data_IF_462899947710
#
_entry.id   IF_462899947710
#
_cell.length_a   1.000
_cell.length_b   1.000
_cell.length_c   1.000
_cell.angle_alpha   90.00
_cell.angle_beta   90.00
_cell.angle_gamma   90.00
#
_symmetry.space_group_name_H-M   'P 1'
#
loop_
_entity.id
_entity.type
_entity.pdbx_description
1 polymer ?
#
# COMPACT_ATOMS: atom_id res chain seq x y z
N UNK A 1 0.74 10.26 13.08
CA UNK A 1 1.26 8.93 12.52
C UNK A 1 2.10 7.89 13.04
N UNK A 2 3.37 8.37 13.43
CA UNK A 2 4.28 7.42 14.19
C UNK A 2 3.83 7.20 15.31
N UNK A 3 3.44 8.65 16.43
CA UNK A 3 2.80 8.60 17.45
C UNK A 3 1.70 7.52 18.06
N UNK A 4 0.79 7.35 16.92
CA UNK A 4 -0.72 6.94 16.56
C UNK A 4 0.02 5.45 16.49
N UNK A 5 0.79 4.75 15.14
CA UNK A 5 0.89 3.95 15.65
C UNK A 5 1.61 3.03 16.97
N UNK A 6 2.44 3.83 17.39
CA UNK A 6 3.52 3.76 18.31
C UNK A 6 2.61 3.05 19.67
N UNK A 7 1.46 4.19 19.62
CA UNK A 7 0.52 3.97 20.79
C UNK A 7 -0.97 2.64 20.63
N UNK A 8 -0.50 2.24 19.33
CA UNK A 8 -1.06 0.91 18.96
C UNK A 8 -2.83 1.43 18.30
N UNK A 9 -2.33 2.64 17.54
CA UNK A 9 -3.92 3.43 17.31
C UNK A 9 -3.89 3.08 15.30
N UNK A 10 -4.89 3.40 14.99
CA UNK A 10 -5.06 3.34 13.66
C UNK A 10 -4.29 4.72 12.86
N UNK A 11 -3.70 4.87 11.88
CA UNK A 11 -3.67 6.36 11.33
C UNK A 11 -5.07 6.84 10.50
N UNK A 12 -5.94 5.87 10.39
CA UNK A 12 -7.22 6.60 9.63
C UNK A 12 -8.17 6.11 10.27
N UNK A 13 -9.37 6.68 11.19
CA UNK A 13 -11.13 6.53 11.10
C UNK A 13 -11.53 6.28 9.86
N UNK A 14 -11.68 7.53 9.10
CA UNK A 14 -12.62 7.84 8.22
C UNK A 14 -12.29 8.67 6.82
N UNK A 15 -11.15 9.44 6.72
CA UNK A 15 -10.59 10.08 5.82
C UNK A 15 -9.48 9.34 4.56
N UNK A 16 -9.46 8.01 5.29
CA UNK A 16 -8.19 7.30 3.89
C UNK A 16 -7.36 7.54 4.36
N UNK A 17 -6.54 7.10 3.17
CA UNK A 17 -5.18 6.82 2.90
C UNK A 17 -4.18 7.84 1.90
N UNK A 18 -4.89 7.75 1.47
CA UNK A 18 -4.77 8.47 -0.47
C UNK A 18 -3.38 9.05 -0.38
N UNK A 19 -2.44 9.36 -0.62
CA UNK A 19 -0.40 9.78 -0.56
C UNK A 19 0.38 10.01 0.71
N UNK A 20 -0.76 10.80 0.83
CA UNK A 20 -0.32 11.25 2.65
C UNK A 20 -0.16 10.07 3.50
N UNK A 21 -0.27 9.36 3.41
CA UNK A 21 0.01 8.20 4.89
C UNK A 21 -0.09 7.38 4.17
N UNK A 22 0.05 6.72 2.61
CA UNK A 22 0.57 5.39 1.81
C UNK A 22 2.14 4.70 2.56
N UNK A 23 3.19 5.87 2.78
CA UNK A 23 4.37 5.51 3.50
C UNK A 23 4.04 4.85 4.93
N UNK A 24 3.32 4.76 5.82
CA UNK A 24 2.83 3.81 7.06
C UNK A 24 1.88 2.91 6.71
N UNK A 25 1.22 2.20 5.40
CA UNK A 25 0.74 1.20 5.47
C UNK A 25 1.43 -0.01 5.64
N UNK A 26 2.73 -0.35 5.32
CA UNK A 26 3.30 -1.65 5.77
C UNK A 26 3.39 -1.82 7.06
N UNK A 27 3.45 -0.87 7.92
CA UNK A 27 3.50 -0.60 9.47
C UNK A 27 1.35 -0.90 9.86
N UNK A 28 0.71 0.01 9.45
CA UNK A 28 -0.34 -0.39 9.49
C UNK A 28 -1.34 -1.49 9.47
N UNK A 29 -0.58 -2.33 8.62
CA UNK A 29 -1.63 -3.46 7.97
C UNK A 29 -0.76 -5.03 8.46
N UNK A 30 0.70 -4.22 8.60
CA UNK A 30 1.94 -5.63 8.30
C UNK A 30 1.79 -6.86 6.89
N UNK A 31 1.78 -8.04 7.27
CA UNK A 31 1.51 -9.19 6.26
C UNK A 31 0.24 -8.75 5.49
N UNK A 32 -1.01 -8.37 5.83
CA UNK A 32 -1.90 -7.71 5.18
C UNK A 32 -1.18 -6.74 3.97
N UNK A 33 -0.52 -6.39 3.84
CA UNK A 33 -0.20 -5.40 2.81
C UNK A 33 0.57 -6.13 1.45
N UNK A 34 0.81 -7.43 1.58
CA UNK A 34 1.49 -7.89 0.67
C UNK A 34 0.17 -8.95 -0.35
N UNK A 35 -1.23 -8.97 0.39
CA UNK A 35 -2.38 -9.50 0.06
C UNK A 35 -2.93 -8.29 -0.70
N UNK A 36 -2.57 -7.32 -0.44
CA UNK A 36 -2.99 -5.62 -0.90
C UNK A 36 -2.60 -5.33 -2.32
N UNK A 37 -1.30 -5.91 -2.24
CA UNK A 37 -0.66 -5.35 -3.69
C UNK A 37 -0.57 -6.57 -4.57
N UNK A 38 -0.92 -7.80 -4.16
CA UNK A 38 -1.51 -9.25 -4.85
C UNK A 38 -2.50 -8.85 -5.37
N UNK A 39 -3.96 -8.16 -4.94
CA UNK A 39 -4.44 -8.00 -5.35
C UNK A 39 -5.16 -6.45 -6.37
N UNK A 40 -3.93 -5.80 -5.58
CA UNK A 40 -4.14 -4.60 -6.70
C UNK A 40 -3.31 -4.82 -8.25
N UNK A 41 -2.19 -5.89 -8.30
CA UNK A 41 -1.57 -5.85 -9.81
C UNK A 41 -2.19 -6.93 -10.43
N UNK A 42 -3.38 -7.99 -9.70
CA UNK A 42 -4.51 -8.97 -10.18
C UNK A 42 -5.31 -7.75 -11.05
N UNK A 43 -5.85 -6.84 -10.58
CA UNK A 43 -7.10 -5.57 -11.45
C UNK A 43 -6.23 -4.54 -11.85
N UNK A 44 -5.19 -4.15 -11.62
CA UNK A 44 -4.24 -3.08 -12.22
C UNK A 44 -3.20 -3.64 -12.70
N UNK A 45 -2.60 -4.89 -13.13
CA UNK A 45 -1.35 -5.04 -13.99
C UNK A 45 -0.58 -3.90 -14.45
N UNK A 46 -1.09 -2.79 -14.67
CA UNK A 46 -0.39 -1.41 -15.79
C UNK A 46 -0.27 -0.13 -14.48
N UNK A 47 -1.07 -0.14 -13.24
CA UNK A 47 -0.57 0.56 -12.45
C UNK A 47 -1.22 2.11 -12.93
N UNK A 48 -2.50 1.72 -13.15
CA UNK A 48 -3.39 3.07 -13.84
C UNK A 48 -3.79 3.77 -12.99
N UNK A 49 -4.29 3.10 -11.98
CA UNK A 49 -5.68 3.47 -11.07
C UNK A 49 -4.99 3.95 -9.30
N UNK A 50 -4.73 5.20 -9.79
CA UNK A 50 -4.60 5.80 -8.30
C UNK A 50 -2.75 5.63 -8.24
N UNK A 51 -2.09 5.45 -8.89
CA UNK A 51 -0.45 5.06 -8.13
C UNK A 51 0.11 6.14 -7.23
N UNK A 52 0.72 4.74 -6.40
CA UNK A 52 1.03 5.69 -4.90
C UNK A 52 -0.28 6.20 -3.83
N UNK A 53 -1.39 6.15 -4.18
CA UNK A 53 -2.36 5.84 -3.06
C UNK A 53 -2.42 4.80 -2.47
N UNK A 54 -2.73 4.83 -1.47
CA UNK A 54 -2.58 3.54 -0.45
C UNK A 54 -1.05 2.77 -0.50
N UNK A 55 -0.85 1.89 -1.56
CA UNK A 55 0.63 1.11 -1.81
C UNK A 55 1.54 2.66 -2.38
N UNK A 56 2.70 2.08 -1.51
CA UNK A 56 3.47 3.51 -1.43
C UNK A 56 4.26 2.61 -2.79
N UNK A 57 4.43 3.86 -3.87
CA UNK A 57 4.77 3.48 -5.00
C UNK A 57 5.65 2.17 -5.51
N UNK A 58 4.78 0.83 -5.97
CA UNK A 58 5.42 0.04 -6.47
C UNK A 58 6.10 -0.08 -7.77
N UNK A 59 7.21 0.64 -7.58
CA UNK A 59 8.67 0.44 -8.07
C UNK A 59 8.28 -0.88 -8.88
N UNK A 60 7.60 -1.29 -9.68
CA UNK A 60 7.65 -1.87 -10.82
C UNK A 60 8.41 -3.44 -10.71
N UNK A 61 7.81 -4.67 -10.25
CA UNK A 61 8.21 -5.79 -10.17
C UNK A 61 8.70 -5.86 -11.42
N UNK A 62 9.65 -5.60 -12.38
CA UNK A 62 10.42 -6.23 -13.09
C UNK A 62 10.93 -6.99 -13.13
N UNK A 63 10.19 -8.69 -13.18
CA UNK A 63 10.75 -10.14 -12.98
C UNK A 63 9.76 -10.97 -12.85
N UNK A 64 8.74 -11.24 -13.81
CA UNK A 64 8.25 -12.08 -14.02
C UNK A 64 7.78 -12.14 -15.61
N UNK A 65 8.85 -12.46 -16.44
CA UNK A 65 9.05 -13.02 -17.54
C UNK A 65 10.38 -13.75 -17.40
N UNK A 66 10.70 -15.09 -17.71
CA UNK A 66 11.63 -15.86 -17.64
C UNK A 66 10.80 -17.27 -18.03
N UNK A 67 10.57 -17.47 -19.42
CA UNK A 67 10.75 -18.81 -19.97
C UNK A 67 10.35 -20.05 -18.78
#
# INVERSE_FOLDING_TARGET
MRVTLDCGGTISHHHGIGRLKSKYMDEEWGDGIELMRQFKQFYDPHEIMNPGKLLPDIKLIKNVKGD
#
